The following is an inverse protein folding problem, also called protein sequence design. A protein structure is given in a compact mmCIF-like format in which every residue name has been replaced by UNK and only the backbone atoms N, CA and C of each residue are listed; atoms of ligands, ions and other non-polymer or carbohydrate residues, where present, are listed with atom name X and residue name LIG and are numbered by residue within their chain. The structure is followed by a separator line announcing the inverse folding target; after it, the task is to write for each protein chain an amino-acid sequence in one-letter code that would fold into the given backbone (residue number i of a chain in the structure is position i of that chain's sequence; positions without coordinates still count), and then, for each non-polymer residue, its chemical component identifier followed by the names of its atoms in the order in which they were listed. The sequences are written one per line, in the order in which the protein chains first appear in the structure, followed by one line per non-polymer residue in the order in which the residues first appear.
data_IF_248952931751
#
_entry.id   IF_248952931751
#
_cell.length_a   1.000
_cell.length_b   1.000
_cell.length_c   1.000
_cell.angle_alpha   90.00
_cell.angle_beta   90.00
_cell.angle_gamma   90.00
#
_symmetry.space_group_name_H-M   'P 1'
#
loop_
_entity.id
_entity.type
_entity.pdbx_description
1 polymer ?
#
# COMPACT_ATOMS: atom_id res chain seq x y z
N UNK A 1 -20.02 6.10 -2.94
CA UNK A 1 -18.42 5.57 -2.26
C UNK A 1 -18.62 4.43 -1.75
N UNK A 2 -17.88 3.14 -2.16
CA UNK A 2 -18.09 2.17 -1.09
C UNK A 2 -17.15 2.35 -0.05
N UNK A 3 -17.26 1.34 0.69
CA UNK A 3 -15.81 1.53 1.84
C UNK A 3 -14.62 1.16 1.36
N UNK A 4 -14.48 -0.04 0.65
CA UNK A 4 -13.58 0.73 -0.08
C UNK A 4 -12.46 1.69 -0.87
N UNK A 5 -13.54 2.50 -1.89
CA UNK A 5 -12.96 3.31 -2.32
C UNK A 5 -12.43 4.39 -0.95
N UNK A 6 -13.10 4.45 -0.54
CA UNK A 6 -12.84 5.38 1.20
C UNK A 6 -11.28 4.89 1.49
N UNK A 7 -11.43 3.53 2.42
CA UNK A 7 -9.94 3.35 2.35
C UNK A 7 -8.67 3.36 1.32
N UNK A 8 -8.99 3.34 0.43
CA UNK A 8 -7.99 3.21 -1.02
C UNK A 8 -7.57 4.76 -1.05
N UNK A 9 -8.48 5.28 -1.12
CA UNK A 9 -8.71 7.20 -0.91
C UNK A 9 -7.77 7.83 -0.12
N UNK A 10 -7.89 7.33 1.22
CA UNK A 10 -7.31 7.77 2.60
C UNK A 10 -6.05 7.26 2.54
N UNK A 11 -5.62 5.56 2.23
CA UNK A 11 -4.37 5.36 2.14
C UNK A 11 -3.19 6.25 1.10
N UNK A 12 -3.81 6.23 0.07
CA UNK A 12 -3.37 6.67 -0.91
C UNK A 12 -3.16 8.17 -1.05
N UNK A 13 -3.59 8.85 0.14
CA UNK A 13 -3.52 10.00 0.68
C UNK A 13 -2.46 10.55 1.37
N UNK A 14 -2.46 9.43 2.36
CA UNK A 14 -1.12 9.36 3.79
C UNK A 14 -0.16 8.79 2.60
N UNK A 15 0.11 7.92 1.50
CA UNK A 15 1.29 7.54 0.94
C UNK A 15 1.90 8.78 0.61
N UNK A 16 1.07 9.45 -0.32
CA UNK A 16 1.30 10.73 -0.88
C UNK A 16 2.31 11.42 -0.48
N UNK A 17 1.43 11.84 1.27
CA UNK A 17 2.24 13.12 1.82
C UNK A 17 3.01 12.53 2.88
N UNK A 18 3.34 11.10 2.90
CA UNK A 18 4.63 10.29 3.59
C UNK A 18 5.46 10.39 2.29
N UNK A 19 5.27 10.73 1.53
CA UNK A 19 6.29 10.73 -0.09
C UNK A 19 6.86 11.58 -0.05
N UNK A 20 6.24 12.80 0.12
CA UNK A 20 6.72 13.93 -0.05
C UNK A 20 7.58 14.76 1.29
N UNK A 21 6.97 14.52 2.60
CA UNK A 21 8.02 14.78 3.32
C UNK A 21 9.47 13.63 3.42
N UNK A 22 9.17 12.74 3.14
CA UNK A 22 10.63 12.02 3.01
C UNK A 22 11.31 12.39 1.99
N UNK A 23 10.91 13.02 1.14
CA UNK A 23 11.01 13.75 -0.79
C UNK A 23 12.43 14.86 0.10
N UNK A 24 11.51 15.86 0.91
CA UNK A 24 11.81 17.39 1.47
C UNK A 24 13.45 16.92 2.28
N UNK A 25 13.12 15.98 3.24
CA UNK A 25 13.89 15.26 4.31
C UNK A 25 15.27 14.82 3.34
N UNK A 26 14.71 13.96 2.07
CA UNK A 26 15.98 13.47 1.90
C UNK A 26 16.88 14.85 0.89
N UNK A 27 16.30 15.72 0.30
CA UNK A 27 16.69 16.81 -0.55
C UNK A 27 17.45 17.92 0.93
N UNK A 28 16.96 17.87 1.73
CA UNK A 28 18.18 18.57 2.97
C UNK A 28 18.73 17.95 3.52
N UNK A 29 18.79 16.62 3.96
CA UNK A 29 20.07 15.75 4.53
C UNK A 29 20.91 15.35 3.95
N UNK A 30 20.69 15.12 2.53
CA UNK A 30 21.58 13.99 1.14
C UNK A 30 21.62 12.45 1.86
N UNK A 31 20.61 12.17 2.52
CA UNK A 31 21.40 10.70 3.04
C UNK A 31 20.40 10.19 2.43
N UNK A 32 21.17 8.73 2.11
CA UNK A 32 20.81 7.98 0.73
C UNK A 32 19.67 7.10 1.50
N UNK A 33 20.02 6.90 2.98
CA UNK A 33 19.12 5.82 3.66
C UNK A 33 17.58 6.61 3.29
N UNK A 34 17.39 7.45 4.00
CA UNK A 34 16.22 8.44 3.43
C UNK A 34 15.77 8.55 1.78
N UNK A 35 16.29 9.05 0.86
CA UNK A 35 16.32 8.04 -0.69
C UNK A 35 16.24 7.00 -0.78
N UNK A 36 16.45 6.16 0.08
CA UNK A 36 15.66 4.58 -0.07
C UNK A 36 14.28 4.78 0.57
N UNK A 37 14.04 5.07 1.18
CA UNK A 37 12.45 5.31 2.22
C UNK A 37 11.92 6.09 0.85
N UNK A 38 12.13 7.18 0.43
CA UNK A 38 11.79 7.76 -0.71
C UNK A 38 10.95 6.89 -1.81
N UNK A 39 12.10 6.13 -2.12
CA UNK A 39 11.62 5.07 -3.58
C UNK A 39 10.51 3.82 -3.11
N UNK A 40 10.82 3.56 -1.72
CA UNK A 40 9.86 2.72 -1.34
C UNK A 40 8.48 3.59 -1.33
N UNK A 41 8.44 4.52 -0.59
CA UNK A 41 6.82 5.29 -0.28
C UNK A 41 6.42 5.67 -2.34
N UNK A 42 7.51 5.38 -2.78
CA UNK A 42 6.35 6.05 -4.23
C UNK A 42 6.41 4.30 -4.72
N UNK A 43 7.36 3.45 -3.93
CA UNK A 43 5.98 2.07 -4.78
C UNK A 43 4.90 1.54 -4.44
N UNK A 44 4.45 1.99 -2.64
CA UNK A 44 3.65 1.94 -2.51
C UNK A 44 2.31 3.11 -3.06
N UNK A 45 2.86 4.36 -3.46
CA UNK A 45 1.57 4.95 -4.47
C UNK A 45 1.05 4.40 -5.83
N UNK A 46 2.00 3.62 -6.19
CA UNK A 46 2.06 2.54 -7.37
C UNK A 46 1.15 2.09 -7.02
N UNK A 47 0.93 1.28 -6.30
CA UNK A 47 -0.21 0.23 -5.47
C UNK A 47 -1.06 0.35 -5.11
N UNK A 48 -1.13 1.58 -4.17
CA UNK A 48 -2.62 2.27 -4.33
C UNK A 48 -3.46 2.91 -5.82
N UNK A 49 -2.11 3.12 -6.40
CA UNK A 49 -2.98 3.42 -7.94
C UNK A 49 -3.71 2.09 -8.35
N UNK A 50 -2.93 0.98 -8.77
CA UNK A 50 -3.10 -0.27 -9.23
C UNK A 50 -4.45 -0.67 -9.03
N UNK A 51 -4.85 -0.73 -7.27
CA UNK A 51 -5.97 -1.05 -6.41
C UNK A 51 -7.31 0.23 -6.81
N UNK A 52 -6.89 1.71 -7.46
CA UNK A 52 -7.51 2.47 -7.76
C UNK A 52 -8.09 2.16 -9.17
N UNK A 53 -7.08 1.87 -10.05
CA UNK A 53 -7.79 1.05 -11.38
C UNK A 53 -8.93 0.22 -10.94
N UNK A 54 -8.44 -0.76 -10.33
CA UNK A 54 -8.90 -2.04 -10.27
C UNK A 54 -10.37 -1.58 -10.02
N UNK A 55 -10.60 -0.91 -8.91
CA UNK A 55 -11.71 -0.47 -8.23
C UNK A 55 -12.90 0.62 -9.37
N UNK A 56 -12.03 1.06 -10.29
CA UNK A 56 -12.50 1.91 -11.29
C UNK A 56 -13.16 0.98 -12.78
N UNK A 57 -12.36 0.08 -12.80
CA UNK A 57 -12.54 -0.88 -14.06
C UNK A 57 -13.67 -2.18 -13.57
N UNK A 58 -13.96 -2.15 -12.92
CA UNK A 58 -14.84 -3.12 -11.66
C UNK A 58 -16.44 -2.58 -11.87
N UNK A 59 -16.02 -1.43 -12.21
CA UNK A 59 -17.62 -0.59 -12.20
C UNK A 59 -18.15 -0.47 -14.03
N UNK A 60 -17.46 -0.60 -14.69
CA UNK A 60 -17.95 -0.48 -15.86
C UNK A 60 -18.79 -1.65 -16.50
N UNK A 61 -20.29 -1.14 -16.96
CA UNK A 61 -21.46 -2.01 -17.48
C UNK A 61 -20.63 -3.26 -18.30
N UNK A 62 -21.48 -4.42 -18.37
CA UNK A 62 -21.36 -5.04 -19.45
C UNK A 62 -21.29 -4.88 -20.94
N UNK A 63 -20.29 -5.63 -21.76
CA UNK A 63 -19.95 -5.44 -23.23
C UNK A 63 -20.73 -6.27 -23.53
N UNK A 64 -20.19 -6.29 -25.00
CA UNK A 64 -20.07 -7.50 -25.94
C UNK A 64 -18.90 -8.52 -26.11
N UNK A 65 -17.91 -7.71 -25.26
CA UNK A 65 -16.92 -9.04 -24.90
C UNK A 65 -16.90 -9.31 -23.81
N UNK A 66 -17.53 -8.75 -22.97
CA UNK A 66 -18.01 -9.16 -21.35
C UNK A 66 -19.63 -9.09 -21.04
N UNK A 67 -19.73 -9.80 -21.63
CA UNK A 67 -21.59 -10.08 -20.53
C UNK A 67 -21.73 -9.85 -19.44
N UNK A 68 -21.17 -10.45 -18.55
CA UNK A 68 -21.00 -10.19 -17.19
C UNK A 68 -20.46 -9.76 -16.47
N UNK A 69 -20.14 -8.21 -17.43
CA UNK A 69 -19.17 -7.16 -16.90
C UNK A 69 -17.98 -7.34 -16.40
N UNK A 70 -17.63 -6.35 -15.95
CA UNK A 70 -15.91 -6.18 -15.66
C UNK A 70 -15.50 -6.08 -13.90
N UNK A 71 -16.87 -7.03 -12.98
CA UNK A 71 -16.48 -7.04 -11.67
C UNK A 71 -15.28 -7.71 -11.41
N UNK A 72 -15.06 -8.91 -12.04
CA UNK A 72 -13.96 -9.87 -11.66
C UNK A 72 -12.59 -9.34 -11.85
N UNK A 73 -12.92 -7.68 -12.31
CA UNK A 73 -11.63 -7.15 -12.53
C UNK A 73 -10.52 -6.83 -11.60
N UNK A 74 -11.39 -6.63 -10.31
CA UNK A 74 -10.94 -5.87 -8.98
C UNK A 74 -10.17 -7.12 -8.73
N UNK A 75 -10.51 -8.49 -8.71
CA UNK A 75 -9.55 -9.65 -8.49
C UNK A 75 -8.19 -9.28 -9.07
N UNK A 76 -7.84 -9.28 -10.37
CA UNK A 76 -6.69 -9.44 -11.32
C UNK A 76 -5.93 -8.22 -11.06
N UNK A 77 -6.08 -6.99 -10.23
CA UNK A 77 -5.66 -5.88 -10.10
C UNK A 77 -4.99 -6.11 -9.17
N UNK A 78 -5.93 -6.46 -7.21
CA UNK A 78 -5.54 -7.06 -5.98
C UNK A 78 -4.28 -7.74 -6.64
N UNK A 79 -4.20 -8.52 -7.45
CA UNK A 79 -3.22 -9.76 -7.38
C UNK A 79 -2.24 -9.37 -8.09
N UNK A 80 -2.31 -8.03 -8.97
CA UNK A 80 -1.19 -7.14 -9.56
C UNK A 80 -0.41 -6.45 -8.82
N UNK A 81 -0.98 -5.88 -7.57
CA UNK A 81 -0.56 -4.95 -7.07
C UNK A 81 0.19 -6.00 -5.91
N UNK A 82 -0.60 -7.29 -5.13
CA UNK A 82 0.38 -7.96 -3.88
C UNK A 82 0.95 -8.10 -4.81
N UNK A 83 1.64 -9.10 -6.45
CA UNK A 83 2.58 -9.68 -6.60
C UNK A 83 3.67 -8.60 -7.21
N UNK A 84 3.06 -7.18 -7.23
CA UNK A 84 4.34 -6.06 -7.25
C UNK A 84 4.88 -5.80 -6.38
N UNK A 85 4.31 -5.50 -4.90
CA UNK A 85 4.90 -5.75 -3.51
C UNK A 85 6.11 -6.66 -3.05
N UNK A 86 4.69 -8.11 -3.64
CA UNK A 86 6.09 -8.85 -2.90
C UNK A 86 7.44 -8.96 -4.09
N UNK A 87 7.48 -8.94 -5.53
CA UNK A 87 8.60 -9.32 -6.13
C UNK A 87 9.26 -7.59 -6.52
N UNK A 88 8.67 -7.03 -6.83
CA UNK A 88 9.46 -5.64 -6.60
C UNK A 88 9.96 -5.02 -5.12
N UNK A 89 9.30 -4.94 -4.27
CA UNK A 89 9.34 -4.67 -2.63
C UNK A 89 10.79 -5.28 -1.99
N UNK A 90 10.41 -6.50 -2.01
CA UNK A 90 10.91 -7.75 -1.30
C UNK A 90 12.60 -7.41 -2.28
N UNK A 91 12.55 -7.70 -3.65
CA UNK A 91 13.40 -7.94 -4.51
C UNK A 91 14.79 -7.16 -4.52
N UNK A 92 13.96 -5.08 -4.06
CA UNK A 92 15.12 -4.27 -4.12
C UNK A 92 15.50 -4.17 -2.64
N UNK A 93 14.36 -4.66 -1.83
CA UNK A 93 14.69 -4.53 -0.50
C UNK A 93 16.30 -6.18 -0.39
N UNK A 94 16.10 -6.81 -0.42
CA UNK A 94 17.36 -8.01 -0.43
C UNK A 94 18.76 -7.78 -1.25
N UNK A 95 18.69 -6.82 -2.64
CA UNK A 95 19.58 -6.40 -3.80
C UNK A 95 20.68 -5.48 -2.20
N UNK A 96 19.70 -4.24 -2.04
CA UNK A 96 19.84 -3.13 -0.91
C UNK A 96 20.41 -3.53 0.19
N UNK A 97 19.62 -4.48 0.91
CA UNK A 97 20.26 -5.53 2.31
C UNK A 97 21.84 -6.01 2.12
N UNK A 98 21.65 -6.92 0.31
CA UNK A 98 23.09 -7.83 0.45
C UNK A 98 24.04 -6.48 -0.34
N UNK A 99 24.30 -5.36 -0.86
CA UNK A 99 25.00 -4.18 -1.35
C UNK A 99 25.56 -3.64 -0.21
N UNK A 100 24.90 -3.48 0.91
CA UNK A 100 25.04 -3.11 2.36
C UNK A 100 26.15 -3.77 3.54
N UNK A 101 25.54 -5.23 2.94
CA UNK A 101 26.81 -6.26 3.91
C UNK A 101 28.07 -6.23 2.99
N UNK A 102 28.46 -5.87 1.65
CA UNK A 102 29.41 -5.87 0.97
C UNK A 102 30.14 -4.82 1.09
N UNK A 103 29.49 -3.50 1.00
CA UNK A 103 29.57 -2.07 0.83
C UNK A 103 29.55 -1.67 2.32
N UNK A 104 29.50 -1.64 3.68
CA UNK A 104 28.82 -0.64 4.49
C UNK A 104 29.19 0.80 4.69
N UNK A 105 27.53 1.56 4.51
CA UNK A 105 28.29 3.08 4.37
C UNK A 105 27.81 3.30 5.44
N UNK A 106 28.69 4.29 5.90
CA UNK A 106 28.19 4.95 6.87
C UNK A 106 26.85 5.49 7.68
N UNK A 107 26.37 5.54 8.11
CA UNK A 107 24.80 5.87 9.04
C UNK A 107 25.01 7.64 9.41
N UNK A 108 24.62 8.23 7.88
CA UNK A 108 24.98 9.81 8.45
C UNK A 108 23.89 10.25 9.09
N UNK A 109 23.84 10.98 10.06
CA UNK A 109 22.44 12.19 10.46
C UNK A 109 21.18 10.63 10.69
N UNK A 110 21.40 9.74 11.88
CA UNK A 110 21.30 8.97 12.25
C UNK A 110 19.38 9.20 12.89
N UNK A 111 19.58 10.37 14.03
CA UNK A 111 18.33 11.13 13.91
C UNK A 111 17.54 11.68 13.18
N UNK A 112 17.94 12.02 12.33
CA UNK A 112 17.10 12.50 11.31
C UNK A 112 16.44 11.46 10.99
N UNK A 113 16.97 10.39 10.41
CA UNK A 113 16.66 9.15 10.25
C UNK A 113 15.75 8.05 11.25
N UNK A 114 15.99 8.33 12.26
CA UNK A 114 14.79 7.91 13.35
C UNK A 114 13.44 8.53 13.37
N UNK A 115 13.67 9.88 13.44
CA UNK A 115 12.57 10.48 13.48
C UNK A 115 11.46 10.48 12.27
N UNK A 116 12.11 10.56 11.08
CA UNK A 116 11.39 9.77 9.81
C UNK A 116 10.86 8.77 10.05
N UNK A 117 11.62 7.71 10.65
CA UNK A 117 11.01 6.56 10.29
C UNK A 117 9.72 6.55 11.70
N UNK A 118 9.86 6.54 12.52
CA UNK A 118 8.65 7.04 13.49
C UNK A 118 7.07 7.90 13.30
N UNK A 119 7.79 8.74 12.35
CA UNK A 119 6.59 9.40 11.78
C UNK A 119 5.97 8.40 10.71
N UNK A 120 6.58 7.99 9.98
CA UNK A 120 5.98 6.96 8.64
C UNK A 120 5.38 5.99 9.77
N UNK A 121 5.97 5.80 10.46
CA UNK A 121 5.20 4.23 11.30
C UNK A 121 4.09 4.93 11.62
N UNK A 122 3.74 5.85 12.47
CA UNK A 122 2.89 6.48 13.22
C UNK A 122 1.42 6.87 12.06
N UNK A 123 1.95 7.23 10.74
CA UNK A 123 1.53 7.54 9.60
C UNK A 123 0.98 6.19 8.86
N UNK A 124 1.61 5.10 9.09
CA UNK A 124 1.01 4.48 8.42
C UNK A 124 0.66 3.25 9.39
N UNK A 125 0.29 3.23 10.74
CA UNK A 125 -0.77 3.15 11.39
C UNK A 125 -1.77 3.57 11.58
N UNK A 126 -1.72 4.78 11.11
CA UNK A 126 -2.87 5.72 11.13
C UNK A 126 -3.78 5.04 9.87
N UNK A 127 -3.36 4.79 8.77
CA UNK A 127 -3.66 4.41 7.81
C UNK A 127 -4.36 3.01 7.83
N UNK A 128 -3.26 1.80 8.70
CA UNK A 128 -4.25 0.26 8.96
C UNK A 128 -5.13 0.54 9.85
N UNK A 129 -4.98 1.59 10.85
CA UNK A 129 -6.30 1.72 11.08
C UNK A 129 -7.54 2.22 10.56
N UNK A 130 -7.59 3.02 9.97
CA UNK A 130 -9.14 3.10 9.07
C UNK A 130 -9.03 2.16 7.88
N UNK A 131 -8.21 1.39 7.71
CA UNK A 131 -8.41 0.03 6.46
C UNK A 131 -8.76 -0.68 7.64
N UNK A 132 -8.48 -1.48 8.39
CA UNK A 132 -9.06 -2.09 9.42
C UNK A 132 -10.51 -2.10 10.00
N UNK A 133 -10.74 -0.68 10.44
CA UNK A 133 -12.24 -0.60 10.96
C UNK A 133 -12.94 -0.46 9.57
N UNK A 134 -12.48 -0.25 8.70
CA UNK A 134 -13.10 -0.57 7.47
C UNK A 134 -13.94 -2.15 7.18
N UNK A 135 -12.57 -2.98 6.95
CA UNK A 135 -13.32 -4.16 7.07
C UNK A 135 -13.98 -4.94 8.02
N UNK A 136 -13.52 -4.18 9.29
CA UNK A 136 -14.21 -4.55 10.40
C UNK A 136 -15.85 -4.06 10.29
N UNK A 137 -16.28 -3.39 9.71
CA UNK A 137 -17.66 -2.91 9.59
C UNK A 137 -18.13 -3.65 8.16
N UNK A 138 -17.31 -3.62 7.29
CA UNK A 138 -17.78 -4.87 6.48
C UNK A 138 -17.98 -6.03 7.04
N UNK A 139 -17.16 -6.50 7.46
CA UNK A 139 -17.33 -8.32 7.87
C UNK A 139 -18.81 -8.32 8.88
N UNK A 140 -18.62 -7.30 9.70
CA UNK A 140 -20.27 -7.12 10.59
C UNK A 140 -21.55 -7.17 9.55
N UNK A 141 -21.58 -6.08 8.81
CA UNK A 141 -22.76 -6.42 8.01
C UNK A 141 -23.12 -7.62 7.11
N UNK A 142 -21.66 -8.08 6.97
CA UNK A 142 -21.93 -9.57 5.92
C UNK A 142 -22.55 -10.78 7.15
N UNK A 143 -22.44 -10.38 8.65
CA UNK A 143 -22.69 -11.06 9.73
C UNK A 143 -21.15 -12.43 10.00
N UNK A 144 -20.60 -11.92 9.87
CA UNK A 144 -18.99 -12.65 9.58
C UNK A 144 -17.67 -12.32 10.92
N UNK A 145 -17.21 -12.94 10.89
CA UNK A 145 -16.15 -12.89 11.80
C UNK A 145 -15.13 -12.25 10.29
N UNK A 146 -13.93 -11.12 11.55
CA UNK A 146 -13.23 -10.81 10.56
C UNK A 146 -11.88 -11.37 9.61
N UNK A 147 -11.96 -12.48 10.59
CA UNK A 147 -10.83 -13.47 9.79
C UNK A 147 -11.71 -13.99 8.60
N UNK A 148 -12.87 -14.45 8.35
CA UNK A 148 -13.55 -15.10 7.47
C UNK A 148 -13.96 -14.62 6.15
N UNK A 149 -13.99 -12.98 6.98
CA UNK A 149 -14.38 -12.02 5.64
C UNK A 149 -12.81 -11.47 4.93
N UNK A 150 -11.77 -11.94 5.35
CA UNK A 150 -10.60 -11.54 4.98
C UNK A 150 -10.06 -12.74 4.24
N UNK A 151 -10.54 -14.26 4.28
CA UNK A 151 -10.19 -15.27 3.58
C UNK A 151 -11.39 -15.44 2.50
N UNK A 152 -12.73 -15.05 2.56
CA UNK A 152 -13.66 -14.80 1.58
C UNK A 152 -14.29 -13.62 1.17
N UNK A 153 -14.04 -12.89 1.34
CA UNK A 153 -14.59 -11.50 1.37
C UNK A 153 -15.08 -10.92 -0.08
N UNK A 154 -15.91 -10.69 -0.57
CA UNK A 154 -16.32 -9.77 -1.40
C UNK A 154 -15.78 -8.76 -2.09
N UNK A 155 -14.73 -8.14 -1.37
CA UNK A 155 -13.81 -7.08 -1.47
C UNK A 155 -12.35 -7.51 -1.22
N UNK A 156 -12.01 -7.80 -2.28
CA UNK A 156 -10.53 -7.93 -2.38
C UNK A 156 -9.54 -6.35 -2.18
N UNK A 157 -10.12 -5.81 -2.87
CA UNK A 157 -9.48 -4.15 -2.48
C UNK A 157 -8.98 -3.72 -1.27
N UNK A 158 -10.46 -3.80 -0.33
CA UNK A 158 -10.29 -3.81 0.99
C UNK A 158 -9.53 -4.45 1.56
N UNK A 159 -8.91 -5.06 1.08
CA UNK A 159 -8.04 -6.35 2.18
C UNK A 159 -6.93 -6.28 1.76
N UNK A 160 -6.68 -5.83 0.51
CA UNK A 160 -5.17 -5.77 -0.24
C UNK A 160 -4.59 -4.58 0.46
N UNK A 161 -5.60 -3.27 0.75
CA UNK A 161 -5.00 -2.43 1.33
C UNK A 161 -4.50 -2.53 3.06
N UNK A 162 -5.32 -3.12 3.66
CA UNK A 162 -4.90 -3.79 5.08
C UNK A 162 -3.66 -4.37 5.38
N UNK A 163 -3.55 -5.53 4.26
CA UNK A 163 -2.56 -6.41 4.11
C UNK A 163 -0.82 -5.99 3.71
N UNK A 164 -1.41 -4.69 3.11
CA UNK A 164 -0.45 -4.12 2.49
C UNK A 164 0.24 -3.28 3.61
N UNK A 165 -0.79 -2.42 4.05
CA UNK A 165 -0.09 -1.39 5.36
C UNK A 165 0.14 -2.42 6.95
N UNK A 166 0.21 -3.56 6.52
CA UNK A 166 0.21 -4.51 7.67
C UNK A 166 2.04 -5.62 7.33
N UNK A 167 2.11 -4.97 6.42
CA UNK A 167 3.72 -5.61 5.65
C UNK A 167 4.74 -5.10 6.25
#
# INVERSE_FOLDING_TARGET
MTTSTRAVAVALSVDVAIALAKAVAALLTGSTAILAEVVHSLADIVNQLLLVVGIVRSKRLPDHEFPYGFGRSRYVWALLSASGVLFIGSGVTIVRGAQQLWSPEALEHLGWGFSILLVSLAAEGISLGVGFSAVRRAARRADQSVWKYLESGPDPMGVAVVLEDAS
#
